data_IF_379735693518
#
_entry.id   IF_379735693518
#
_cell.length_a   1.000
_cell.length_b   1.000
_cell.length_c   1.000
_cell.angle_alpha   90.00
_cell.angle_beta   90.00
_cell.angle_gamma   90.00
#
_symmetry.space_group_name_H-M   'P 1'
#
loop_
_entity.id
_entity.type
_entity.pdbx_description
1 polymer ?
#
# COMPACT_ATOMS: atom_id res chain seq x y z
N UNK A 1 -32.80 29.41 -57.77
CA UNK A 1 -32.62 27.79 -58.56
C UNK A 1 -32.26 27.31 -57.53
N UNK A 2 -32.74 26.10 -57.00
CA UNK A 2 -33.80 25.44 -57.42
C UNK A 2 -34.09 23.69 -56.38
N UNK A 3 -34.46 24.25 -55.68
CA UNK A 3 -34.60 22.59 -54.32
C UNK A 3 -35.51 21.44 -55.06
N UNK A 4 -34.57 20.20 -55.17
CA UNK A 4 -35.87 19.58 -53.61
C UNK A 4 -35.29 19.08 -52.70
N UNK A 5 -35.62 18.75 -51.87
CA UNK A 5 -36.86 18.10 -50.85
C UNK A 5 -36.94 16.74 -51.16
N UNK A 6 -36.58 16.15 -50.42
CA UNK A 6 -37.43 14.29 -49.95
C UNK A 6 -37.47 14.36 -48.23
N UNK A 7 -39.52 14.44 -48.28
CA UNK A 7 -39.66 13.48 -47.29
C UNK A 7 -39.74 12.45 -47.10
N UNK A 8 -40.06 11.79 -46.46
CA UNK A 8 -40.99 10.10 -46.39
C UNK A 8 -41.12 9.69 -44.55
N UNK A 9 -42.04 8.67 -44.03
CA UNK A 9 -42.49 8.92 -42.99
C UNK A 9 -42.40 8.41 -41.52
N UNK A 10 -43.60 9.17 -40.81
CA UNK A 10 -43.35 8.60 -39.51
C UNK A 10 -44.25 7.18 -39.41
N UNK A 11 -44.17 6.86 -37.92
CA UNK A 11 -45.80 6.14 -36.95
C UNK A 11 -44.85 5.34 -36.08
N UNK A 12 -45.54 4.69 -35.14
CA UNK A 12 -46.73 5.32 -34.25
C UNK A 12 -46.39 5.58 -32.79
N UNK A 13 -47.08 6.39 -31.83
CA UNK A 13 -47.11 6.54 -30.45
C UNK A 13 -47.85 4.86 -30.12
N UNK A 14 -47.61 4.20 -29.07
CA UNK A 14 -48.34 3.39 -28.16
C UNK A 14 -48.81 3.85 -26.51
N UNK A 15 -49.67 4.57 -26.76
CA UNK A 15 -50.67 4.71 -25.23
C UNK A 15 -51.52 3.74 -24.68
N UNK A 16 -51.07 3.11 -23.67
CA UNK A 16 -52.38 2.52 -22.93
C UNK A 16 -51.65 2.12 -21.48
N UNK A 17 -52.09 3.02 -20.23
CA UNK A 17 -53.57 3.51 -19.97
C UNK A 17 -54.10 2.04 -19.39
N UNK A 18 -54.28 2.38 -17.78
CA UNK A 18 -55.18 1.21 -16.96
C UNK A 18 -53.91 0.50 -16.03
N UNK A 19 -54.41 0.53 -14.76
CA UNK A 19 -55.44 0.71 -14.28
C UNK A 19 -55.20 1.13 -12.06
N UNK A 20 -56.27 1.99 -12.13
CA UNK A 20 -56.03 2.09 -10.22
C UNK A 20 -56.18 0.97 -9.29
N UNK A 21 -55.39 0.38 -8.85
CA UNK A 21 -56.56 0.07 -6.94
C UNK A 21 -55.71 1.09 -6.09
N UNK A 22 -57.11 1.72 -5.36
CA UNK A 22 -57.74 2.18 -4.81
C UNK A 22 -57.57 0.89 -3.43
N UNK A 23 -57.32 1.80 -2.21
CA UNK A 23 -57.03 1.36 -0.64
C UNK A 23 -55.89 -0.15 0.23
N UNK A 24 -56.47 -0.05 1.36
CA UNK A 24 -56.09 0.58 2.29
C UNK A 24 -55.27 0.48 3.48
N UNK A 25 -54.40 0.69 3.97
CA UNK A 25 -54.21 0.59 5.77
C UNK A 25 -53.24 1.39 6.40
N UNK A 26 -53.56 2.32 6.74
CA UNK A 26 -52.44 3.34 7.81
C UNK A 26 -52.37 2.30 8.41
N UNK A 27 -50.73 2.00 8.83
CA UNK A 27 -50.38 0.87 10.58
C UNK A 27 -50.15 2.56 10.38
N UNK A 28 -50.01 2.86 12.01
CA UNK A 28 -49.66 4.04 12.71
C UNK A 28 -48.53 3.62 13.31
N UNK A 29 -47.20 3.16 13.05
CA UNK A 29 -46.20 2.63 13.57
C UNK A 29 -45.93 3.93 14.96
N UNK A 30 -45.40 3.17 15.93
CA UNK A 30 -44.72 4.42 16.65
C UNK A 30 -43.09 4.61 16.59
N UNK A 31 -43.79 6.19 16.69
CA UNK A 31 -42.52 6.98 16.29
C UNK A 31 -40.94 6.49 17.22
N UNK A 32 -40.60 5.26 17.25
CA UNK A 32 -38.87 5.16 17.51
C UNK A 32 -38.09 5.74 17.55
N UNK A 33 -37.97 6.82 18.29
CA UNK A 33 -37.15 8.35 18.45
C UNK A 33 -35.79 7.22 18.97
N UNK A 34 -35.51 6.46 18.05
CA UNK A 34 -34.00 5.87 18.16
C UNK A 34 -32.70 6.33 17.84
N UNK A 35 -31.77 6.09 18.17
CA UNK A 35 -30.49 6.26 17.85
C UNK A 35 -30.22 6.85 17.17
N UNK A 36 -30.04 8.59 16.67
CA UNK A 36 -29.00 8.99 15.82
C UNK A 36 -27.78 10.29 16.84
N UNK A 37 -27.52 9.99 17.71
CA UNK A 37 -26.28 10.08 18.51
C UNK A 37 -25.07 9.49 18.64
N UNK A 38 -25.17 8.64 18.30
CA UNK A 38 -23.89 7.26 18.33
C UNK A 38 -23.27 7.00 17.43
N UNK A 39 -23.09 7.71 16.22
CA UNK A 39 -22.12 7.54 15.03
C UNK A 39 -20.71 8.99 15.29
N UNK A 40 -21.14 10.29 15.64
CA UNK A 40 -20.36 11.32 16.00
C UNK A 40 -19.40 10.95 16.75
N UNK A 41 -20.21 10.43 18.04
CA UNK A 41 -18.60 10.11 18.98
C UNK A 41 -18.07 8.76 18.68
N UNK A 42 -18.33 8.04 17.59
CA UNK A 42 -17.23 6.71 17.19
C UNK A 42 -15.90 7.92 16.18
N UNK A 43 -16.81 8.88 15.12
CA UNK A 43 -15.75 9.27 14.89
C UNK A 43 -14.78 9.77 15.32
N UNK A 44 -15.41 11.01 16.31
CA UNK A 44 -14.22 11.87 17.00
C UNK A 44 -13.80 11.04 18.34
N UNK A 45 -13.79 9.97 18.74
CA UNK A 45 -13.20 8.79 19.72
C UNK A 45 -11.97 8.80 18.38
N UNK A 46 -11.36 8.17 17.33
CA UNK A 46 -10.37 8.08 16.71
C UNK A 46 -9.57 9.10 16.52
N UNK A 47 -9.38 10.44 16.75
CA UNK A 47 -9.19 11.52 16.54
C UNK A 47 -8.65 12.20 17.35
N UNK A 48 -8.72 11.42 18.97
CA UNK A 48 -8.01 12.04 20.05
C UNK A 48 -6.48 11.18 20.76
N UNK A 49 -5.97 10.48 20.43
CA UNK A 49 -5.11 9.88 21.08
C UNK A 49 -4.06 9.66 20.41
N UNK A 50 -3.44 10.29 19.48
CA UNK A 50 -1.77 10.04 18.99
C UNK A 50 -1.54 10.48 20.50
N UNK A 51 -0.22 9.28 20.52
CA UNK A 51 0.15 8.49 21.66
C UNK A 51 1.61 9.36 21.53
N UNK A 52 1.90 9.55 22.83
CA UNK A 52 2.68 11.43 23.14
C UNK A 52 4.26 10.79 23.04
N UNK A 53 4.81 9.62 22.75
CA UNK A 53 6.10 9.11 22.18
C UNK A 53 5.75 8.55 20.92
N UNK A 54 5.83 10.10 19.82
CA UNK A 54 6.13 9.64 18.44
C UNK A 54 7.23 9.66 18.76
N UNK A 55 7.85 8.44 18.24
CA UNK A 55 9.14 8.20 17.84
C UNK A 55 9.32 8.37 16.75
N UNK A 56 10.57 9.56 16.36
CA UNK A 56 10.52 10.05 15.54
C UNK A 56 11.47 8.81 14.35
N UNK A 57 10.13 9.34 13.37
CA UNK A 57 10.71 8.19 12.17
C UNK A 57 11.99 8.30 11.66
N UNK A 58 12.96 7.25 11.55
CA UNK A 58 13.74 6.81 10.85
C UNK A 58 13.70 7.47 9.27
N UNK A 59 12.76 7.78 8.98
CA UNK A 59 12.89 7.96 7.34
C UNK A 59 13.36 9.40 7.54
N UNK A 60 13.19 10.14 8.72
CA UNK A 60 13.59 11.86 8.35
C UNK A 60 15.16 11.72 8.47
N UNK A 61 15.45 12.71 7.16
CA UNK A 61 16.78 12.92 6.99
C UNK A 61 17.79 11.67 6.35
N UNK A 62 16.42 10.42 6.03
CA UNK A 62 17.15 9.84 4.85
C UNK A 62 16.89 10.29 3.04
N UNK A 63 17.87 9.23 2.38
CA UNK A 63 17.41 10.20 0.94
C UNK A 63 17.24 8.37 0.67
N UNK A 64 16.15 8.68 -0.74
CA UNK A 64 15.73 7.24 -0.87
C UNK A 64 16.17 7.11 -2.51
N UNK A 65 15.94 6.71 -3.53
CA UNK A 65 15.88 6.02 -5.03
C UNK A 65 14.73 5.41 -5.35
N UNK A 66 13.94 6.55 -5.83
CA UNK A 66 12.46 5.70 -6.03
C UNK A 66 12.95 4.95 -7.67
N UNK A 67 12.74 3.72 -8.21
CA UNK A 67 12.73 2.92 -8.82
C UNK A 67 11.34 2.97 -9.73
N UNK A 68 10.84 3.93 -10.46
CA UNK A 68 9.60 4.03 -10.96
C UNK A 68 9.33 3.50 -12.36
N UNK A 69 8.28 2.46 -11.98
CA UNK A 69 7.92 1.35 -13.53
C UNK A 69 6.54 1.69 -13.35
N UNK A 70 6.19 2.62 -14.36
CA UNK A 70 4.85 3.09 -14.41
C UNK A 70 3.77 2.39 -15.76
N UNK A 71 3.18 1.53 -15.80
CA UNK A 71 2.64 1.24 -16.85
C UNK A 71 1.42 0.17 -16.55
N UNK A 72 0.69 -0.37 -17.19
CA UNK A 72 -0.77 -1.29 -17.18
C UNK A 72 -0.30 -2.63 -16.73
N UNK A 73 -0.89 -2.83 -15.03
CA UNK A 73 -0.39 -3.85 -14.78
C UNK A 73 -1.29 -4.89 -15.55
N UNK A 74 -0.78 -6.37 -15.52
CA UNK A 74 -2.29 -7.51 -16.16
C UNK A 74 -3.19 -7.71 -15.44
N UNK A 75 -4.16 -7.70 -15.46
CA UNK A 75 -5.26 -7.66 -14.58
C UNK A 75 -5.44 -6.46 -13.80
N UNK A 76 -5.38 -5.52 -14.09
CA UNK A 76 -5.82 -3.95 -13.47
C UNK A 76 -7.03 -3.99 -13.93
N UNK A 77 -8.05 -3.15 -13.43
CA UNK A 77 -9.59 -2.90 -13.80
C UNK A 77 -9.19 -1.38 -15.10
N UNK A 78 -7.99 -1.10 -15.32
CA UNK A 78 -7.53 -0.14 -16.52
C UNK A 78 -7.15 -1.32 -17.24
N UNK A 79 -7.34 -2.47 -17.46
CA UNK A 79 -7.23 -3.12 -18.84
C UNK A 79 -8.15 -2.78 -19.50
N UNK A 80 -9.38 -2.06 -19.33
CA UNK A 80 -10.57 -1.65 -20.09
C UNK A 80 -10.15 -0.64 -20.85
N UNK A 81 -9.53 0.45 -20.73
CA UNK A 81 -8.95 1.44 -21.34
C UNK A 81 -7.76 1.01 -22.35
N UNK A 82 -7.65 1.79 -23.37
CA UNK A 82 -6.79 1.62 -24.70
C UNK A 82 -5.23 2.67 -23.94
N UNK A 83 -5.30 2.97 -22.19
CA UNK A 83 -4.25 3.38 -21.84
C UNK A 83 -2.70 2.38 -21.61
N UNK A 84 -1.29 1.94 -21.88
CA UNK A 84 -0.34 0.66 -21.94
C UNK A 84 -1.13 -0.51 -22.15
N UNK A 85 -1.91 -0.80 -23.29
CA UNK A 85 -2.52 -1.76 -23.92
C UNK A 85 -1.38 -2.12 -24.45
N UNK A 86 -0.51 -1.58 -25.38
CA UNK A 86 0.39 -2.05 -25.91
C UNK A 86 1.48 -2.69 -25.41
N UNK A 87 1.87 -3.03 -23.96
CA UNK A 87 2.33 -3.64 -22.91
C UNK A 87 3.84 -2.50 -22.51
N UNK A 88 3.64 -1.65 -23.21
CA UNK A 88 5.23 -0.34 -22.81
C UNK A 88 4.84 0.15 -20.82
N UNK A 89 5.99 0.76 -21.04
CA UNK A 89 6.34 1.12 -19.56
C UNK A 89 7.16 2.21 -19.64
N UNK A 90 6.80 3.57 -18.66
CA UNK A 90 7.78 4.02 -17.89
C UNK A 90 8.73 3.80 -17.06
N UNK A 91 10.00 3.70 -17.54
CA UNK A 91 10.82 3.51 -16.58
C UNK A 91 11.26 4.57 -16.08
N UNK A 92 11.77 5.39 -14.59
CA UNK A 92 12.69 5.88 -14.44
C UNK A 92 13.34 6.23 -13.20
N UNK A 93 14.25 6.78 -13.02
CA UNK A 93 14.66 6.70 -11.43
C UNK A 93 14.59 8.47 -10.76
N UNK A 94 13.92 8.72 -9.72
CA UNK A 94 13.70 9.67 -9.08
C UNK A 94 14.42 9.37 -7.50
N UNK A 95 15.48 10.33 -6.93
CA UNK A 95 16.39 10.65 -5.80
C UNK A 95 15.56 11.59 -4.91
N UNK A 96 14.61 11.03 -3.72
CA UNK A 96 13.97 11.40 -2.69
C UNK A 96 14.60 11.87 -1.65
N UNK A 97 14.79 13.38 -0.60
CA UNK A 97 14.68 13.46 0.53
C UNK A 97 13.87 13.36 1.51
N UNK A 98 13.33 12.53 2.76
CA UNK A 98 12.58 12.71 3.95
C UNK A 98 12.67 13.71 4.86
N UNK A 99 12.22 14.73 4.78
CA UNK A 99 12.18 16.13 5.86
C UNK A 99 11.52 15.92 6.80
N UNK A 100 11.64 16.43 7.71
CA UNK A 100 10.76 16.81 9.20
C UNK A 100 9.40 17.42 9.20
N UNK A 101 10.03 18.78 8.14
CA UNK A 101 9.03 19.87 7.70
C UNK A 101 7.73 19.21 7.42
N UNK A 102 6.48 20.43 8.09
CA UNK A 102 5.65 19.86 7.97
C UNK A 102 4.86 20.23 6.78
N UNK A 103 4.50 19.79 6.00
CA UNK A 103 3.69 20.15 4.23
C UNK A 103 2.44 20.96 4.59
N UNK A 104 3.00 21.60 3.35
CA UNK A 104 2.11 22.95 3.27
C UNK A 104 0.41 22.88 3.06
N UNK A 105 0.69 21.37 2.41
CA UNK A 105 -0.65 20.96 1.52
C UNK A 105 -1.01 19.87 2.48
N UNK A 106 -2.39 19.69 2.31
CA UNK A 106 -2.93 18.44 2.70
C UNK A 106 -3.21 17.35 1.85
N UNK A 107 -2.98 16.07 1.80
CA UNK A 107 -3.48 15.45 0.67
C UNK A 107 -4.26 14.02 1.60
N UNK A 108 -5.28 13.86 0.93
CA UNK A 108 -5.94 13.13 1.64
C UNK A 108 -5.77 11.67 1.76
N UNK A 109 -5.08 10.99 0.68
CA UNK A 109 -4.72 9.77 0.23
C UNK A 109 -3.71 9.41 0.78
N UNK A 110 -2.77 10.07 1.23
CA UNK A 110 -1.28 10.48 2.41
C UNK A 110 -2.23 10.18 3.65
N UNK A 111 -2.46 11.07 3.92
CA UNK A 111 -2.85 11.13 5.57
C UNK A 111 -3.21 12.63 5.77
N UNK A 112 -3.51 12.68 7.31
CA UNK A 112 -4.07 14.07 8.23
C UNK A 112 -2.80 15.29 8.08
N UNK A 113 -3.27 16.18 7.49
CA UNK A 113 -2.06 17.30 7.40
C UNK A 113 -1.19 17.22 7.92
N UNK A 114 -1.82 17.25 10.15
CA UNK A 114 -1.04 17.08 11.46
C UNK A 114 0.01 15.85 11.13
N UNK A 115 0.08 15.12 10.68
CA UNK A 115 0.83 14.22 10.39
C UNK A 115 1.82 13.98 8.78
N UNK A 116 1.75 14.83 7.86
CA UNK A 116 2.29 14.82 6.82
C UNK A 116 3.19 16.11 7.00
N UNK A 117 4.19 15.31 6.28
CA UNK A 117 6.22 15.90 5.98
C UNK A 117 6.54 16.50 5.01
N UNK A 118 7.29 17.23 4.95
CA UNK A 118 7.54 17.38 3.48
C UNK A 118 8.73 16.43 2.24
N UNK A 119 8.45 16.05 1.58
CA UNK A 119 9.18 15.23 1.00
C UNK A 119 9.81 15.90 -0.38
N UNK A 120 10.93 16.20 -0.29
CA UNK A 120 11.95 16.60 -1.25
C UNK A 120 12.42 15.77 -2.52
N UNK A 121 12.42 16.63 -3.86
CA UNK A 121 12.91 16.20 -4.75
C UNK A 121 14.64 16.49 -4.86
N UNK A 122 15.41 15.61 -5.01
CA UNK A 122 16.98 15.73 -5.13
C UNK A 122 17.61 15.68 -6.48
N UNK A 123 16.66 14.78 -7.05
CA UNK A 123 17.93 14.39 -8.39
C UNK A 123 16.27 14.02 -9.50
N UNK A 124 16.08 15.35 -10.64
CA UNK A 124 15.42 14.04 -11.87
C UNK A 124 15.64 12.77 -12.05
N UNK A 125 14.29 12.30 -12.90
CA UNK A 125 14.55 10.74 -13.55
C UNK A 125 14.82 11.43 -15.42
N UNK A 126 15.35 10.94 -15.62
CA UNK A 126 15.23 9.97 -17.39
C UNK A 126 14.76 9.06 -17.37
N UNK A 127 14.36 9.05 -19.07
CA UNK A 127 14.06 7.50 -19.92
C UNK A 127 14.27 7.60 -21.44
N UNK A 128 14.60 6.81 -21.46
CA UNK A 128 15.08 6.31 -23.52
C UNK A 128 13.33 6.28 -24.13
N UNK A 129 13.20 7.31 -24.41
CA UNK A 129 11.85 6.95 -25.87
C UNK A 129 12.74 7.22 -27.12
N UNK A 130 11.81 6.99 -28.11
CA UNK A 130 11.92 6.63 -29.75
C UNK A 130 12.61 8.04 -29.84
N UNK A 131 12.72 9.53 -29.39
CA UNK A 131 13.52 10.78 -29.78
C UNK A 131 14.82 10.34 -29.30
N UNK A 132 14.86 9.35 -28.61
CA UNK A 132 16.19 9.43 -27.71
C UNK A 132 16.05 9.64 -26.38
N UNK A 133 17.54 10.00 -24.94
CA UNK A 133 16.90 10.32 -23.72
C UNK A 133 16.04 11.93 -23.29
N UNK A 134 14.70 11.36 -22.34
CA UNK A 134 13.96 12.23 -22.37
C UNK A 134 14.25 12.53 -20.67
N UNK A 135 13.79 13.91 -20.05
CA UNK A 135 14.09 13.95 -18.91
C UNK A 135 12.58 14.32 -18.22
N UNK A 136 12.94 14.27 -16.77
CA UNK A 136 11.52 13.97 -16.68
C UNK A 136 11.61 14.96 -15.05
N UNK A 137 11.33 15.89 -14.86
CA UNK A 137 11.30 16.50 -13.57
C UNK A 137 9.64 16.77 -12.76
N UNK A 138 10.15 16.61 -11.58
CA UNK A 138 9.36 16.71 -10.13
C UNK A 138 9.38 17.78 -9.20
N UNK A 139 8.46 18.11 -8.48
CA UNK A 139 8.36 18.45 -7.58
C UNK A 139 8.12 18.11 -6.09
N UNK A 140 8.75 18.42 -5.38
CA UNK A 140 8.19 17.67 -3.94
C UNK A 140 7.07 17.98 -3.68
N UNK A 141 6.62 16.71 -2.58
CA UNK A 141 5.52 16.64 -2.17
C UNK A 141 5.36 16.08 -0.88
N UNK A 142 4.68 15.18 -0.53
CA UNK A 142 4.53 15.19 1.38
C UNK A 142 4.20 13.79 1.69
N UNK A 143 4.88 13.22 2.44
CA UNK A 143 4.94 11.92 3.20
C UNK A 143 4.34 11.78 4.42
N UNK A 144 3.89 10.62 4.85
CA UNK A 144 3.10 10.32 6.44
C UNK A 144 3.23 8.92 6.26
N UNK A 145 3.50 8.14 7.35
CA UNK A 145 3.71 6.95 7.66
C UNK A 145 2.26 6.40 8.39
N UNK A 146 1.59 5.68 8.42
CA UNK A 146 0.20 5.09 9.02
C UNK A 146 0.28 3.71 9.66
N UNK A 147 0.26 4.07 10.77
CA UNK A 147 -0.02 2.74 11.39
C UNK A 147 -1.05 2.39 12.22
N UNK A 148 -1.49 1.04 11.77
CA UNK A 148 -2.95 0.20 12.71
C UNK A 148 -3.37 0.71 14.05
N UNK A 149 -4.08 1.35 14.48
CA UNK A 149 -4.78 1.21 15.91
C UNK A 149 -4.74 -0.03 16.58
N UNK A 150 -3.72 -0.62 17.56
CA UNK A 150 -4.34 -1.79 18.18
C UNK A 150 -3.30 -2.95 17.14
N UNK A 151 -2.82 -2.97 16.19
CA UNK A 151 -1.73 -3.39 16.07
C UNK A 151 -0.42 -3.42 16.83
N UNK A 152 0.29 -4.76 17.16
CA UNK A 152 1.46 -4.51 18.34
C UNK A 152 2.43 -3.80 17.77
N UNK A 153 3.30 -3.65 18.80
CA UNK A 153 4.61 -3.04 18.13
C UNK A 153 5.68 -3.70 17.40
N UNK A 154 5.17 -4.81 17.00
CA UNK A 154 5.85 -5.34 15.79
C UNK A 154 4.90 -5.26 14.19
N UNK A 155 4.16 -4.20 13.93
CA UNK A 155 3.75 -3.84 12.89
C UNK A 155 4.09 -2.87 12.00
N UNK A 156 4.03 -3.27 10.42
CA UNK A 156 4.84 -2.52 9.76
C UNK A 156 3.46 -1.00 9.38
N UNK A 157 4.36 -0.05 9.10
CA UNK A 157 4.01 0.84 8.18
C UNK A 157 3.52 0.92 6.96
N UNK A 158 2.39 1.97 7.17
CA UNK A 158 1.93 2.06 5.88
C UNK A 158 2.53 3.53 4.89
N UNK A 159 3.85 3.60 4.65
CA UNK A 159 4.21 4.56 4.14
C UNK A 159 3.86 4.95 2.81
N UNK A 160 2.91 6.31 2.95
CA UNK A 160 2.34 6.68 1.89
C UNK A 160 3.06 8.25 1.25
N UNK A 161 3.15 8.22 0.19
CA UNK A 161 3.80 9.79 -0.18
C UNK A 161 2.95 10.16 -1.54
N UNK A 162 3.64 11.11 -1.67
CA UNK A 162 3.28 11.91 -3.45
C UNK A 162 4.42 12.50 -4.11
N UNK A 163 4.49 12.91 -5.21
CA UNK A 163 4.90 13.62 -6.32
C UNK A 163 4.45 14.27 -7.30
N UNK A 164 4.78 15.61 -7.67
CA UNK A 164 3.81 16.62 -9.14
C UNK A 164 5.07 16.01 -9.83
N UNK A 165 4.34 15.58 -10.78
CA UNK A 165 5.42 15.29 -12.09
C UNK A 165 4.65 16.80 -13.29
N UNK A 166 6.18 17.71 -12.77
CA UNK A 166 5.49 18.65 -13.25
C UNK A 166 5.95 19.29 -15.20
N UNK A 167 7.26 17.87 -15.63
CA UNK A 167 7.52 17.95 -17.18
C UNK A 167 6.33 17.13 -17.97
N UNK A 168 5.34 16.16 -17.18
CA UNK A 168 4.80 15.20 -17.72
C UNK A 168 5.48 13.86 -18.60
N UNK A 169 5.38 12.53 -18.74
CA UNK A 169 6.21 12.15 -19.61
C UNK A 169 5.48 11.10 -20.98
N UNK A 170 6.10 10.26 -21.43
CA UNK A 170 4.72 10.06 -22.43
C UNK A 170 6.17 8.82 -23.36
N UNK A 171 5.76 7.28 -23.03
CA UNK A 171 6.13 6.28 -24.08
C UNK A 171 4.69 5.58 -24.83
N UNK A 172 5.24 5.46 -25.89
CA UNK A 172 3.80 4.94 -26.79
C UNK A 172 2.44 5.76 -26.10
N UNK A 173 1.75 4.74 -25.24
CA UNK A 173 0.42 4.66 -24.95
C UNK A 173 0.04 4.84 -23.59
N UNK A 174 1.14 5.07 -22.63
CA UNK A 174 1.63 5.57 -21.52
C UNK A 174 2.23 6.56 -21.44
N UNK A 175 1.16 7.34 -20.56
CA UNK A 175 1.45 8.80 -20.75
C UNK A 175 1.39 9.05 -18.90
N UNK A 176 1.89 10.16 -18.70
CA UNK A 176 1.70 10.85 -17.05
C UNK A 176 1.78 12.27 -17.57
N UNK A 177 0.80 12.89 -17.17
CA UNK A 177 0.18 14.35 -17.91
C UNK A 177 1.23 15.18 -17.33
N UNK A 178 1.69 16.69 -18.06
CA UNK A 178 2.29 18.03 -17.00
C UNK A 178 1.32 18.36 -15.96
N UNK A 179 2.11 18.08 -14.59
CA UNK A 179 1.50 18.62 -13.37
C UNK A 179 0.40 18.15 -12.99
N UNK A 180 0.49 16.29 -13.28
CA UNK A 180 -0.25 15.69 -12.53
C UNK A 180 0.56 14.76 -11.39
N UNK A 181 -0.44 14.71 -10.36
CA UNK A 181 -0.06 13.97 -8.92
C UNK A 181 0.01 12.50 -9.09
N UNK A 182 1.63 12.14 -8.27
CA UNK A 182 1.62 10.82 -8.37
C UNK A 182 1.37 10.30 -6.84
N UNK A 183 1.08 8.92 -6.73
CA UNK A 183 0.73 8.30 -5.34
C UNK A 183 1.70 7.32 -5.17
N UNK A 184 2.08 7.14 -4.03
CA UNK A 184 2.81 5.91 -3.44
C UNK A 184 2.41 5.58 -1.94
N UNK A 185 2.38 4.25 -2.07
CA UNK A 185 2.61 3.33 -0.69
C UNK A 185 3.29 2.39 -1.03
N UNK A 186 3.82 2.01 0.55
CA UNK A 186 4.50 1.02 0.69
C UNK A 186 4.51 0.39 2.05
N UNK A 187 4.65 -1.17 2.94
CA UNK A 187 5.10 -0.89 3.71
C UNK A 187 6.66 -0.61 3.89
N UNK A 188 6.98 -0.13 5.17
CA UNK A 188 7.94 0.32 5.94
C UNK A 188 8.26 -0.09 7.55
N UNK A 189 9.44 -0.19 8.09
CA UNK A 189 9.80 -0.14 9.13
C UNK A 189 10.31 0.99 9.56
N UNK A 190 10.04 1.95 10.06
CA UNK A 190 10.88 3.06 10.54
C UNK A 190 10.97 3.58 11.81
N UNK A 191 10.90 2.55 12.90
CA UNK A 191 11.27 2.31 13.93
C UNK A 191 12.50 1.79 14.65
N UNK A 192 13.58 2.46 14.66
CA UNK A 192 15.07 1.51 14.74
C UNK A 192 15.22 1.02 15.74
N UNK A 193 14.06 0.89 17.18
CA UNK A 193 14.70 -0.09 18.11
C UNK A 193 13.42 -1.44 17.36
N UNK A 194 12.67 -1.24 17.05
CA UNK A 194 11.75 -2.35 16.19
C UNK A 194 12.60 -3.09 15.10
N UNK A 195 13.50 -2.41 14.58
CA UNK A 195 14.15 -3.05 13.58
C UNK A 195 15.53 -3.62 14.18
N UNK A 196 16.02 -2.78 15.05
CA UNK A 196 17.31 -3.59 15.73
C UNK A 196 16.84 -4.89 16.52
N UNK A 197 15.61 -5.12 17.01
CA UNK A 197 14.79 -5.82 17.90
C UNK A 197 14.36 -7.52 16.63
N UNK A 198 14.75 -6.82 15.14
CA UNK A 198 14.08 -7.44 14.48
C UNK A 198 16.32 -8.30 13.92
N UNK A 199 16.63 -7.59 13.82
CA UNK A 199 18.00 -8.03 13.64
C UNK A 199 18.65 -9.13 14.45
N UNK A 200 18.47 -8.79 16.03
CA UNK A 200 18.96 -9.45 16.91
C UNK A 200 17.59 -10.66 16.99
N UNK A 201 16.80 -10.79 16.71
CA UNK A 201 16.16 -12.52 16.63
C UNK A 201 15.94 -12.81 15.16
N UNK A 202 16.60 -12.27 14.61
CA UNK A 202 17.09 -13.32 13.04
C UNK A 202 18.43 -13.49 13.51
N UNK A 203 19.09 -13.31 14.05
CA UNK A 203 20.97 -13.85 14.36
C UNK A 203 20.63 -15.18 15.46
N UNK A 204 19.84 -14.72 15.79
CA UNK A 204 19.32 -15.69 17.25
C UNK A 204 18.92 -16.70 16.37
N UNK A 205 18.40 -16.66 15.64
CA UNK A 205 17.40 -18.02 14.90
C UNK A 205 18.51 -18.39 13.72
N UNK A 206 19.65 -17.99 13.20
CA UNK A 206 20.66 -18.27 12.59
C UNK A 206 21.40 -19.05 13.58
N UNK A 207 21.78 -19.10 14.43
CA UNK A 207 22.13 -19.03 15.94
C UNK A 207 21.95 -20.38 16.11
N UNK A 208 20.64 -20.76 16.25
CA UNK A 208 19.77 -21.86 16.70
C UNK A 208 20.04 -22.96 15.40
N UNK A 209 19.82 -22.13 14.33
CA UNK A 209 19.81 -23.30 13.40
C UNK A 209 20.97 -23.96 13.46
N UNK A 210 22.11 -23.61 13.25
CA UNK A 210 23.88 -23.60 13.07
C UNK A 210 24.27 -24.50 14.52
N UNK A 211 23.01 -24.22 15.86
CA UNK A 211 23.63 -25.35 16.99
C UNK A 211 22.52 -26.50 17.04
N UNK A 212 21.31 -26.57 16.49
CA UNK A 212 20.52 -27.63 16.63
C UNK A 212 20.62 -28.97 15.51
N UNK A 213 21.51 -28.56 14.29
CA UNK A 213 22.38 -29.61 13.58
C UNK A 213 23.47 -30.15 14.21
N UNK A 214 23.96 -30.09 15.59
CA UNK A 214 24.69 -30.42 16.18
C UNK A 214 24.31 -31.07 17.57
N UNK A 215 22.94 -30.90 17.87
CA UNK A 215 22.56 -31.41 19.14
C UNK A 215 21.62 -32.34 18.74
N UNK A 216 21.37 -33.41 17.43
CA UNK A 216 20.54 -34.46 17.12
C UNK A 216 20.82 -35.65 17.45
N UNK A 217 22.54 -35.68 18.42
CA UNK A 217 23.00 -37.07 18.69
C UNK A 217 22.38 -37.19 20.53
N UNK A 218 21.53 -36.73 21.14
CA UNK A 218 21.16 -36.49 22.28
C UNK A 218 20.79 -38.27 23.05
N UNK A 219 21.01 -38.44 23.65
CA UNK A 219 20.93 -39.88 24.24
C UNK A 219 19.30 -39.77 24.90
N UNK A 220 17.99 -40.88 24.83
CA UNK A 220 16.87 -40.40 24.71
C UNK A 220 16.35 -41.40 26.18
N UNK A 221 15.71 -40.45 26.49
CA UNK A 221 15.20 -40.46 27.95
C UNK A 221 14.55 -41.52 28.81
N UNK A 222 14.80 -42.17 29.83
CA UNK A 222 14.35 -43.44 30.20
C UNK A 222 13.05 -43.61 30.05
N UNK A 223 12.05 -42.89 30.42
CA UNK A 223 10.78 -42.61 29.70
C UNK A 223 10.12 -43.57 28.48
N UNK A 224 11.00 -43.61 27.49
CA UNK A 224 10.74 -44.28 26.24
C UNK A 224 11.34 -45.34 26.45
N UNK A 225 11.58 -46.31 27.56
CA UNK A 225 11.44 -47.69 28.15
C UNK A 225 10.60 -47.83 28.21
N UNK A 226 9.00 -47.59 28.71
CA UNK A 226 8.13 -48.27 29.13
C UNK A 226 6.97 -48.41 27.81
N UNK A 227 6.61 -49.97 27.49
CA UNK A 227 6.06 -50.77 26.02
C UNK A 227 4.20 -49.80 25.96
N UNK A 228 4.13 -48.82 25.48
CA UNK A 228 2.83 -48.51 25.16
C UNK A 228 2.36 -46.67 25.73
N UNK A 229 3.25 -46.48 26.88
CA UNK A 229 3.17 -45.28 27.27
C UNK A 229 4.29 -44.41 26.33
N UNK A 230 5.73 -45.02 25.93
CA UNK A 230 6.63 -44.56 25.33
C UNK A 230 5.89 -44.02 23.42
N UNK A 231 5.23 -44.51 23.55
CA UNK A 231 4.38 -44.40 21.86
C UNK A 231 3.62 -42.53 21.94
N UNK A 232 2.64 -43.08 23.11
CA UNK A 232 2.06 -41.62 23.44
C UNK A 232 2.86 -40.46 23.90
N UNK A 233 3.89 -40.57 24.49
CA UNK A 233 5.27 -39.33 24.41
C UNK A 233 6.07 -38.87 23.50
N UNK A 234 5.92 -40.70 22.40
CA UNK A 234 7.10 -40.03 21.67
C UNK A 234 6.08 -39.49 20.05
N UNK A 235 4.78 -39.52 20.63
CA UNK A 235 3.85 -38.82 19.53
C UNK A 235 3.57 -37.35 19.89
N UNK A 236 3.48 -37.31 21.38
CA UNK A 236 3.37 -35.65 21.56
C UNK A 236 4.88 -35.15 21.77
N UNK A 237 6.25 -35.67 21.89
CA UNK A 237 7.54 -34.96 21.54
C UNK A 237 7.21 -34.79 20.05
N UNK A 238 6.88 -35.56 19.00
CA UNK A 238 7.17 -35.13 17.43
C UNK A 238 6.15 -34.00 17.20
N UNK A 239 5.15 -34.38 17.75
CA UNK A 239 3.99 -32.76 17.46
C UNK A 239 4.44 -31.72 18.04
N UNK A 240 4.87 -31.65 19.18
CA UNK A 240 5.40 -30.09 19.29
C UNK A 240 6.84 -29.72 19.23
N UNK A 241 7.54 -31.08 18.41
CA UNK A 241 9.02 -30.68 18.13
C UNK A 241 8.11 -29.87 16.37
N UNK A 242 7.47 -30.34 15.88
CA UNK A 242 6.74 -30.77 14.57
C UNK A 242 6.35 -28.57 14.38
N UNK A 243 5.18 -28.84 15.04
CA UNK A 243 4.71 -27.39 15.79
C UNK A 243 5.89 -26.30 15.84
N UNK A 244 6.73 -26.45 16.14
CA UNK A 244 8.26 -25.99 16.74
C UNK A 244 8.62 -25.06 15.20
N UNK A 245 9.13 -26.60 14.40
CA UNK A 245 10.14 -26.43 13.00
C UNK A 245 9.01 -25.44 12.22
N UNK A 246 7.42 -25.62 12.45
CA UNK A 246 6.66 -24.73 11.82
C UNK A 246 6.74 -23.86 12.32
N UNK A 247 7.03 -23.04 13.45
CA UNK A 247 7.09 -21.70 13.57
C UNK A 247 8.34 -21.52 13.66
N UNK A 248 9.67 -21.65 13.60
CA UNK A 248 10.71 -21.47 13.31
C UNK A 248 11.33 -21.37 11.65
N UNK A 249 10.04 -21.64 10.74
CA UNK A 249 10.06 -21.83 9.09
C UNK A 249 9.56 -20.77 8.86
N UNK A 250 8.30 -20.60 9.84
CA UNK A 250 7.83 -18.63 9.61
C UNK A 250 8.22 -17.74 10.14
N UNK A 251 8.88 -17.59 10.79
CA UNK A 251 10.05 -16.36 11.15
C UNK A 251 11.24 -16.38 9.96
N UNK A 252 11.49 -17.66 9.89
CA UNK A 252 12.84 -17.58 8.47
C UNK A 252 12.20 -17.38 7.21
N UNK A 253 10.99 -17.62 7.10
CA UNK A 253 9.86 -17.06 5.78
C UNK A 253 9.91 -15.70 5.81
N UNK A 254 9.34 -14.93 7.02
CA UNK A 254 9.58 -13.64 7.50
C UNK A 254 11.01 -12.83 6.95
N UNK A 255 11.40 -13.36 7.87
CA UNK A 255 13.30 -12.46 7.76
C UNK A 255 13.48 -12.36 6.23
N UNK A 256 13.29 -13.70 5.22
CA UNK A 256 13.44 -13.99 4.09
C UNK A 256 13.06 -12.82 3.07
N UNK A 257 12.04 -12.53 3.53
CA UNK A 257 10.86 -11.48 2.62
C UNK A 257 12.05 -9.84 2.87
N UNK A 258 12.87 -9.95 4.09
CA UNK A 258 13.19 -8.69 3.95
C UNK A 258 14.89 -8.62 3.92
N UNK A 259 15.59 -8.58 2.79
CA UNK A 259 16.73 -8.83 2.33
C UNK A 259 17.73 -8.32 2.94
N UNK A 260 17.18 -6.70 3.43
CA UNK A 260 17.80 -6.01 3.95
C UNK A 260 18.01 -5.58 5.03
N UNK A 261 17.44 -6.57 5.90
CA UNK A 261 17.59 -6.37 7.19
C UNK A 261 18.86 -6.61 7.67
N UNK A 262 19.65 -5.92 8.72
CA UNK A 262 20.93 -6.18 8.91
C UNK A 262 21.92 -6.57 7.96
N UNK A 263 21.55 -5.51 6.58
CA UNK A 263 22.89 -5.69 5.51
C UNK A 263 23.64 -4.91 5.89
N UNK A 264 23.09 -3.28 6.51
CA UNK A 264 23.50 -2.35 6.29
C UNK A 264 24.23 -2.34 7.81
N UNK A 265 25.43 -1.88 7.95
CA UNK A 265 26.12 -1.73 9.37
C UNK A 265 24.93 -0.42 9.92
N UNK A 266 24.88 0.46 9.64
CA UNK A 266 23.72 1.61 10.08
C UNK A 266 22.47 1.25 10.63
N UNK A 267 22.47 0.74 11.86
CA UNK A 267 21.58 -0.08 11.75
C UNK A 267 20.05 0.81 12.02
N UNK A 268 20.15 1.75 12.16
CA UNK A 268 19.53 3.53 11.98
C UNK A 268 18.34 3.70 10.95
N UNK A 269 18.47 3.07 9.52
CA UNK A 269 17.59 3.45 8.36
C UNK A 269 16.58 2.88 8.36
N UNK A 270 15.32 3.49 7.76
CA UNK A 270 14.29 2.77 7.29
C UNK A 270 13.91 2.13 6.68
N UNK A 271 13.53 0.45 6.69
CA UNK A 271 13.52 -0.19 5.29
C UNK A 271 11.89 -0.55 5.04
N UNK A 272 12.12 -0.23 3.60
CA UNK A 272 11.43 -0.66 2.95
C UNK A 272 10.79 -2.33 2.60
N UNK A 273 9.51 -2.76 2.58
CA UNK A 273 9.28 -4.46 2.83
C UNK A 273 8.83 -4.79 1.55
N UNK A 274 8.96 -4.26 -0.02
CA UNK A 274 9.12 -4.55 -0.85
C UNK A 274 8.64 -3.12 -2.12
N UNK A 275 8.16 -3.79 -3.34
CA UNK A 275 7.17 -2.95 -4.29
C UNK A 275 6.37 -2.40 -3.79
N UNK A 276 6.13 -1.06 -3.47
CA UNK A 276 5.04 -0.46 -3.56
C UNK A 276 3.85 -0.66 -4.24
N UNK A 277 3.10 -0.41 -4.20
CA UNK A 277 1.44 -0.04 -4.94
C UNK A 277 2.06 1.58 -5.50
N UNK A 278 1.53 2.03 -6.75
CA UNK A 278 1.33 3.44 -7.24
C UNK A 278 0.09 4.01 -7.77
N UNK A 279 -0.66 4.55 -7.56
CA UNK A 279 -1.72 5.64 -8.05
C UNK A 279 -1.22 6.34 -8.17
N UNK A 280 -2.48 7.02 -9.07
CA UNK A 280 -2.63 8.27 -10.77
C UNK A 280 -4.16 8.59 -10.21
N UNK A 281 -3.41 10.35 -9.59
CA UNK A 281 -5.00 11.25 -9.44
C UNK A 281 -5.15 12.13 -10.62
N UNK A 282 -5.68 11.88 -11.87
CA UNK A 282 -6.10 12.35 -13.02
C UNK A 282 -7.02 13.26 -12.22
N UNK A 283 -6.46 14.81 -12.34
CA UNK A 283 -7.83 16.18 -12.13
C UNK A 283 -8.58 15.96 -13.40
N UNK A 284 -9.43 15.86 -12.93
CA UNK A 284 -10.68 16.36 -14.11
C UNK A 284 -10.31 17.74 -14.90
N UNK A 285 -9.31 18.19 -15.67
CA UNK A 285 -8.97 19.01 -15.85
C UNK A 285 -9.55 19.42 -17.56
N UNK A 286 -11.13 19.73 -17.57
CA UNK A 286 -11.78 20.36 -19.10
C UNK A 286 -10.88 20.28 -19.94
N UNK A 287 -10.02 19.82 -20.44
CA UNK A 287 -9.11 20.30 -21.98
C UNK A 287 -10.49 19.90 -23.17
N UNK A 288 -10.92 20.52 -23.48
CA UNK A 288 -11.70 20.40 -24.85
C UNK A 288 -10.42 20.32 -25.71
N UNK A 289 -10.17 18.94 -26.50
CA UNK A 289 -8.85 18.97 -27.15
C UNK A 289 -9.40 19.63 -28.54
N UNK A 290 -9.11 20.88 -29.02
CA UNK A 290 -9.54 21.12 -30.55
C UNK A 290 -8.66 20.32 -31.23
N UNK A 291 -8.80 19.89 -32.40
CA UNK A 291 -7.81 19.18 -33.16
C UNK A 291 -7.78 20.46 -33.95
#
# INVERSE_FOLDING_TARGET
AGSPALSLPGHPQRSSGLDKLDSPAACVMPRHASASVSMAWFVLLMQLHASPAAALSTLIGSSWRLKMDIGLEPGSYLARSDWGASGGRLRFNVDVGFEEAQAPVAEQLVGPLAGTKVLAVQSEGSFVGFEGEKAVSFTGGGWCVQRGLGVGAESEGLLRFWLDCTSGASKGDVAVDAGERIFFSTGVWDDTEEVRRMVRSRDELEAKDKAGDAEADAPKSALEQVPGLAQIVAFRKSAAAYDERVALQGRRDFYARIPSLGADPSVDAAIALGRGGLSVKRSAGGGVRSA
#
